data_IF_990753242068
#
_entry.id   IF_990753242068
#
_cell.length_a   1.000
_cell.length_b   1.000
_cell.length_c   1.000
_cell.angle_alpha   90.00
_cell.angle_beta   90.00
_cell.angle_gamma   90.00
#
_symmetry.space_group_name_H-M   'P 1'
#
loop_
_entity.id
_entity.type
_entity.pdbx_description
1 polymer ?
#
# COMPACT_ATOMS: atom_id res chain seq x y z
N UNK A 1 10.10 14.98 -25.55
CA UNK A 1 11.38 14.68 -24.75
C UNK A 1 11.12 13.95 -23.82
N UNK A 2 11.37 12.73 -23.22
CA UNK A 2 11.07 11.92 -21.85
C UNK A 2 10.67 12.81 -21.06
N UNK A 3 9.81 12.73 -20.35
CA UNK A 3 9.49 13.11 -18.81
C UNK A 3 9.85 12.30 -17.37
N UNK A 4 11.19 12.42 -17.00
CA UNK A 4 10.77 11.99 -15.22
C UNK A 4 9.79 12.58 -14.53
N UNK A 5 9.16 11.86 -13.67
CA UNK A 5 9.10 12.54 -12.20
C UNK A 5 9.41 11.52 -11.28
N UNK A 6 9.93 12.43 -10.08
CA UNK A 6 10.46 12.21 -8.83
C UNK A 6 9.25 11.95 -7.98
N UNK A 7 8.75 11.13 -7.69
CA UNK A 7 7.61 10.90 -6.89
C UNK A 7 7.98 11.22 -5.33
N UNK A 8 8.61 10.25 -4.84
CA UNK A 8 8.36 10.27 -3.17
C UNK A 8 10.13 9.69 -2.62
N UNK A 9 10.62 10.30 -1.62
CA UNK A 9 11.93 9.35 -0.97
C UNK A 9 11.38 8.94 0.36
N UNK A 10 11.84 7.68 0.19
CA UNK A 10 11.27 7.09 1.79
C UNK A 10 12.55 6.65 2.74
N UNK A 11 12.64 7.46 3.51
CA UNK A 11 13.94 7.51 4.55
C UNK A 11 13.59 5.90 5.56
N UNK A 12 14.04 4.98 5.65
CA UNK A 12 13.90 3.63 6.15
C UNK A 12 14.64 3.83 7.85
N UNK A 13 15.78 4.25 7.75
CA UNK A 13 17.03 4.41 8.46
C UNK A 13 17.84 5.62 7.97
N UNK A 14 17.85 6.64 9.33
CA UNK A 14 18.92 7.75 9.31
C UNK A 14 19.88 7.30 10.30
N UNK A 15 21.44 7.94 10.47
CA UNK A 15 22.61 7.74 11.34
C UNK A 15 21.97 7.70 12.72
N UNK A 16 20.90 8.90 13.44
CA UNK A 16 20.52 9.17 14.43
C UNK A 16 18.83 8.94 14.45
N UNK A 17 18.81 7.67 14.65
CA UNK A 17 17.39 7.27 14.93
C UNK A 17 16.27 8.51 15.98
N UNK A 18 16.74 8.96 16.88
CA UNK A 18 16.35 9.83 17.66
C UNK A 18 16.32 11.70 17.51
N UNK A 19 17.05 11.72 16.11
CA UNK A 19 16.71 12.93 15.75
C UNK A 19 16.24 12.91 13.69
N UNK A 20 15.97 14.25 13.58
CA UNK A 20 15.48 14.30 12.01
C UNK A 20 16.70 14.72 11.77
N UNK A 21 17.03 13.91 10.54
CA UNK A 21 18.05 14.36 10.00
C UNK A 21 17.76 15.33 8.33
N UNK A 22 18.29 16.24 8.00
CA UNK A 22 18.26 17.01 6.98
C UNK A 22 18.76 16.39 5.36
N UNK A 23 17.42 15.66 4.85
CA UNK A 23 17.69 15.21 3.90
C UNK A 23 17.70 16.15 2.27
N UNK A 24 18.91 16.42 1.63
CA UNK A 24 19.08 16.74 0.35
C UNK A 24 18.89 15.95 -0.47
N UNK A 25 18.14 16.24 -1.80
CA UNK A 25 17.79 15.29 -2.98
C UNK A 25 18.49 16.62 -4.06
N UNK A 26 19.52 16.18 -5.44
CA UNK A 26 19.69 16.72 -6.20
C UNK A 26 19.53 16.22 -7.38
N UNK A 27 18.78 16.92 -8.64
CA UNK A 27 18.18 16.59 -9.64
C UNK A 27 19.05 17.31 -10.56
N UNK A 28 19.44 16.15 -11.53
CA UNK A 28 20.63 17.08 -12.58
C UNK A 28 20.25 16.34 -13.88
N UNK A 29 19.81 17.19 -14.67
CA UNK A 29 19.40 16.77 -16.44
C UNK A 29 20.51 17.27 -17.28
N UNK A 30 20.91 16.62 -18.39
CA UNK A 30 21.41 16.73 -18.97
C UNK A 30 22.90 17.91 -19.19
N UNK A 31 23.54 17.34 -17.75
CA UNK A 31 24.68 18.21 -17.19
C UNK A 31 24.32 19.73 -16.93
N UNK A 32 23.48 20.06 -16.65
CA UNK A 32 22.19 21.83 -16.59
C UNK A 32 22.80 21.44 -15.02
N UNK A 33 22.67 22.51 -14.66
CA UNK A 33 22.84 23.51 -12.76
C UNK A 33 21.56 22.45 -12.29
N UNK A 34 22.34 21.71 -11.00
CA UNK A 34 21.35 20.53 -10.21
C UNK A 34 20.07 21.69 -9.29
N UNK A 35 19.36 20.84 -9.62
CA UNK A 35 17.91 21.04 -8.44
C UNK A 35 18.23 21.00 -7.34
N UNK A 36 18.16 21.96 -6.65
CA UNK A 36 18.74 20.90 -4.65
C UNK A 36 16.92 21.20 -4.53
N UNK A 37 16.85 19.85 -3.33
CA UNK A 37 15.54 20.01 -2.59
C UNK A 37 15.99 19.67 -0.87
N UNK A 38 15.71 20.27 -0.41
CA UNK A 38 15.51 20.28 1.43
C UNK A 38 14.61 19.60 2.13
N UNK A 39 14.60 18.28 2.99
CA UNK A 39 13.50 18.20 3.73
C UNK A 39 14.10 17.57 4.97
N UNK A 40 13.81 17.71 6.26
CA UNK A 40 13.93 17.25 7.77
C UNK A 40 12.99 16.04 7.76
N UNK A 41 13.96 15.07 7.63
CA UNK A 41 13.03 13.69 7.82
C UNK A 41 13.57 12.57 8.96
N UNK A 42 12.59 11.73 9.04
CA UNK A 42 12.76 10.99 10.08
C UNK A 42 12.60 9.50 10.17
N UNK A 43 13.47 8.67 10.59
CA UNK A 43 13.54 7.22 9.96
C UNK A 43 12.38 6.89 10.19
N UNK A 44 11.55 6.13 9.06
CA UNK A 44 10.46 5.61 8.35
C UNK A 44 9.47 6.56 7.59
N UNK A 45 9.99 7.96 7.68
CA UNK A 45 9.14 8.79 7.28
C UNK A 45 9.39 8.86 5.18
N UNK A 46 8.31 9.37 5.05
CA UNK A 46 8.39 9.86 3.90
C UNK A 46 8.50 11.35 3.17
N UNK A 47 9.46 11.50 2.11
CA UNK A 47 9.28 12.78 1.81
C UNK A 47 8.74 12.76 0.25
N UNK A 48 7.15 13.70 0.00
CA UNK A 48 6.84 13.35 -1.71
C UNK A 48 7.45 14.22 -2.12
N UNK A 49 8.09 14.42 -3.29
CA UNK A 49 8.45 15.64 -3.80
C UNK A 49 8.27 16.13 -5.24
N UNK A 50 7.37 14.77 -6.02
CA UNK A 50 6.93 14.98 -7.15
C UNK A 50 6.59 15.97 -7.88
N UNK A 51 8.31 15.95 -8.51
CA UNK A 51 9.28 16.72 -9.05
C UNK A 51 9.41 16.38 -10.65
N UNK A 52 8.62 16.95 -11.59
CA UNK A 52 8.71 16.77 -13.54
C UNK A 52 10.23 17.07 -13.46
N UNK A 53 10.86 16.61 -14.25
CA UNK A 53 11.97 16.69 -15.03
C UNK A 53 12.27 16.40 -16.71
N UNK A 54 11.96 17.47 -17.42
CA UNK A 54 12.30 16.93 -18.93
C UNK A 54 13.85 17.21 -19.28
N UNK A 55 14.59 16.05 -19.74
CA UNK A 55 15.76 15.52 -20.07
C UNK A 55 16.12 14.91 -21.74
N UNK A 56 16.95 14.78 -22.11
CA UNK A 56 16.78 14.45 -23.40
C UNK A 56 17.98 13.18 -23.44
N UNK A 57 19.50 13.36 -22.99
CA UNK A 57 20.15 12.39 -22.23
C UNK A 57 20.00 11.41 -21.18
N UNK A 58 20.14 12.22 -19.70
CA UNK A 58 19.99 11.78 -18.65
C UNK A 58 19.92 12.70 -18.04
N UNK A 59 19.19 11.76 -16.79
CA UNK A 59 18.66 12.28 -15.58
C UNK A 59 19.62 12.04 -13.95
N UNK A 60 20.06 12.09 -13.70
CA UNK A 60 21.01 11.78 -12.31
C UNK A 60 20.53 12.54 -11.45
N UNK A 61 19.66 11.54 -10.46
CA UNK A 61 19.56 11.98 -8.72
C UNK A 61 20.34 11.52 -8.12
N UNK A 62 20.94 12.47 -6.51
CA UNK A 62 21.62 12.47 -6.04
C UNK A 62 20.74 12.29 -4.56
N UNK A 63 21.43 11.70 -3.53
CA UNK A 63 20.78 12.30 -2.14
C UNK A 63 21.86 12.05 -1.23
N UNK A 64 22.10 13.16 -0.11
CA UNK A 64 22.52 13.39 0.83
C UNK A 64 22.00 13.56 2.29
N UNK A 65 22.60 13.05 3.59
CA UNK A 65 22.43 13.49 4.66
C UNK A 65 23.61 14.68 5.01
N UNK A 66 22.27 15.98 5.09
CA UNK A 66 23.36 17.53 5.40
C UNK A 66 23.33 16.93 7.48
N UNK A 67 23.86 16.76 7.81
CA UNK A 67 23.87 16.17 9.53
C UNK A 67 24.08 18.56 9.74
N UNK A 68 23.38 18.42 10.69
CA UNK A 68 23.33 19.50 11.47
C UNK A 68 24.17 19.04 12.53
N UNK A 69 24.64 18.14 13.04
CA UNK A 69 25.13 18.01 14.14
C UNK A 69 26.76 17.85 13.93
N UNK A 70 27.42 17.20 12.56
CA UNK A 70 28.86 17.31 12.24
C UNK A 70 29.12 18.16 11.15
N UNK A 71 28.20 19.06 10.67
CA UNK A 71 28.61 19.73 9.39
C UNK A 71 29.01 19.23 8.14
N UNK A 72 29.58 18.30 8.10
CA UNK A 72 29.89 17.25 7.05
C UNK A 72 28.71 16.47 6.44
N UNK A 73 28.35 16.88 5.28
CA UNK A 73 27.44 16.10 4.54
C UNK A 73 28.00 14.36 3.82
N UNK A 74 26.79 13.99 4.48
CA UNK A 74 26.87 12.41 4.22
C UNK A 74 26.07 11.73 2.88
N UNK A 75 27.02 11.14 2.19
CA UNK A 75 26.47 11.19 0.19
C UNK A 75 25.81 9.58 0.54
N UNK A 76 24.33 9.50 0.50
CA UNK A 76 23.45 8.18 0.34
C UNK A 76 23.62 7.69 -0.67
N UNK A 77 23.44 8.28 -1.83
CA UNK A 77 23.78 7.14 -2.83
C UNK A 77 23.33 8.43 -4.26
N UNK A 78 23.14 7.68 -5.21
CA UNK A 78 23.17 8.03 -6.55
C UNK A 78 22.00 7.09 -7.34
N UNK A 79 21.07 7.50 -8.53
CA UNK A 79 20.17 6.72 -9.75
C UNK A 79 20.82 7.51 -10.81
N UNK A 80 21.00 7.06 -11.74
CA UNK A 80 21.07 7.19 -12.99
C UNK A 80 20.17 6.71 -14.04
N UNK A 81 19.48 7.81 -14.64
CA UNK A 81 18.40 7.37 -15.88
C UNK A 81 18.63 7.76 -16.75
N UNK A 82 19.47 7.38 -18.18
CA UNK A 82 19.17 7.60 -19.21
C UNK A 82 18.31 7.35 -20.45
N UNK A 83 17.97 8.08 -21.20
CA UNK A 83 17.19 8.20 -21.95
C UNK A 83 16.98 6.70 -23.22
N UNK A 84 18.39 6.39 -23.63
CA UNK A 84 18.24 5.51 -24.64
C UNK A 84 17.88 4.06 -23.91
N UNK A 85 17.80 3.71 -22.46
CA UNK A 85 17.34 2.77 -22.06
C UNK A 85 16.30 2.44 -21.07
N UNK A 86 15.62 3.79 -21.06
CA UNK A 86 14.72 3.52 -20.55
C UNK A 86 13.44 2.90 -20.72
N UNK A 87 12.04 2.57 -20.34
CA UNK A 87 10.72 2.15 -21.09
C UNK A 87 10.06 2.95 -19.52
N UNK A 88 8.69 3.54 -20.87
CA UNK A 88 7.56 3.56 -19.63
C UNK A 88 7.42 2.75 -18.68
N UNK A 89 7.50 3.40 -17.36
CA UNK A 89 6.58 2.72 -16.07
C UNK A 89 7.33 3.63 -14.70
N UNK A 90 7.29 3.25 -13.50
CA UNK A 90 7.39 3.12 -12.38
C UNK A 90 8.77 2.33 -11.91
N UNK A 91 9.48 3.04 -11.52
CA UNK A 91 11.60 2.08 -10.89
C UNK A 91 11.18 2.84 -9.42
N UNK A 92 12.30 2.36 -9.29
CA UNK A 92 12.77 2.51 -7.40
C UNK A 92 13.91 2.50 -7.27
N UNK A 93 14.82 2.89 -6.70
CA UNK A 93 16.35 3.24 -6.48
C UNK A 93 16.62 3.06 -4.84
N UNK A 94 17.17 2.01 -4.18
CA UNK A 94 17.49 1.65 -3.45
C UNK A 94 18.78 2.30 -2.72
N UNK A 95 19.47 2.92 -1.99
CA UNK A 95 20.37 3.73 -1.24
C UNK A 95 20.38 2.91 -0.11
N UNK A 96 21.02 1.98 0.21
CA UNK A 96 21.73 1.09 1.42
C UNK A 96 23.19 1.29 1.98
N UNK A 97 23.21 2.26 2.53
CA UNK A 97 24.30 2.13 3.52
C UNK A 97 24.76 2.07 5.24
N UNK A 98 25.58 1.85 5.79
CA UNK A 98 25.65 1.87 7.01
C UNK A 98 25.27 3.11 7.71
N UNK A 99 25.15 3.86 7.07
CA UNK A 99 24.94 5.15 8.32
C UNK A 99 23.54 5.58 7.69
N UNK A 100 22.57 4.86 6.56
CA UNK A 100 21.52 5.33 6.28
C UNK A 100 20.51 4.36 5.20
N UNK A 101 19.35 4.02 5.10
CA UNK A 101 19.01 3.13 4.17
C UNK A 101 17.55 4.50 3.79
N UNK A 102 17.57 4.81 2.34
CA UNK A 102 16.81 4.96 1.69
C UNK A 102 16.36 4.55 0.34
N UNK A 103 15.14 5.04 -0.25
CA UNK A 103 14.87 4.74 -1.24
C UNK A 103 13.57 5.88 -2.23
N UNK A 104 14.36 6.26 -3.79
CA UNK A 104 13.43 6.90 -4.41
C UNK A 104 12.43 6.15 -5.37
N UNK A 105 11.12 6.55 -5.37
CA UNK A 105 10.34 5.83 -6.45
C UNK A 105 10.18 7.68 -7.64
N UNK A 106 10.12 6.73 -8.83
CA UNK A 106 10.21 7.79 -10.00
C UNK A 106 9.47 6.98 -11.09
N UNK A 107 8.93 7.62 -12.12
CA UNK A 107 8.50 7.15 -13.52
C UNK A 107 8.88 7.89 -14.44
N UNK A 108 8.81 7.10 -15.82
CA UNK A 108 9.38 7.51 -17.21
C UNK A 108 8.27 7.57 -17.75
N UNK A 109 7.55 8.43 -18.91
CA UNK A 109 7.15 8.74 -19.79
C UNK A 109 7.96 8.98 -20.37
N UNK A 110 8.07 8.55 -21.73
CA UNK A 110 8.97 8.76 -23.35
C UNK A 110 7.99 9.04 -24.31
N UNK A 111 7.24 9.42 -23.80
CA UNK A 111 5.66 10.13 -24.25
C UNK A 111 4.98 11.06 -23.66
N UNK A 112 5.11 11.99 -22.94
CA UNK A 112 4.80 12.59 -22.21
C UNK A 112 3.49 13.05 -23.34
N UNK A 113 1.76 13.39 -22.50
CA UNK A 113 0.88 14.15 -23.69
C UNK A 113 1.24 15.55 -23.26
N UNK A 114 1.08 15.79 -24.82
CA UNK A 114 1.10 17.35 -24.70
C UNK A 114 0.05 18.35 -24.57
N UNK A 115 -0.11 18.28 -22.77
CA UNK A 115 -1.35 19.43 -22.99
C UNK A 115 -0.96 20.75 -22.26
N UNK A 116 -0.91 21.39 -23.13
CA UNK A 116 -1.54 23.03 -22.80
C UNK A 116 -2.53 22.82 -21.98
N UNK A 117 -2.67 23.33 -20.32
CA UNK A 117 -3.52 23.33 -19.94
C UNK A 117 -4.53 24.46 -19.90
N UNK A 118 -5.07 24.69 -21.08
CA UNK A 118 -6.67 25.36 -21.43
C UNK A 118 -7.52 24.87 -20.32
N UNK A 119 -7.65 25.78 -19.22
CA UNK A 119 -8.19 25.44 -17.74
C UNK A 119 -9.54 25.79 -19.10
N UNK A 120 -10.21 25.95 -19.19
CA UNK A 120 -11.65 26.02 -19.43
C UNK A 120 -12.49 25.75 -17.79
N UNK A 121 -12.98 26.93 -17.43
CA UNK A 121 -13.62 27.21 -16.46
C UNK A 121 -15.30 26.65 -16.69
N UNK A 122 -16.31 25.66 -16.60
CA UNK A 122 -17.15 24.86 -16.66
C UNK A 122 -18.08 26.50 -16.07
N UNK A 123 -18.43 27.12 -17.22
CA UNK A 123 -19.55 28.67 -16.87
C UNK A 123 -20.97 27.37 -16.91
N UNK A 124 -21.54 27.30 -15.93
CA UNK A 124 -22.62 26.85 -15.67
C UNK A 124 -23.92 27.92 -16.27
N UNK A 125 -24.11 27.40 -17.15
CA UNK A 125 -25.61 28.56 -17.58
C UNK A 125 -26.55 27.16 -16.93
N UNK A 126 -27.54 27.53 -16.01
CA UNK A 126 -28.66 26.97 -15.50
C UNK A 126 -30.13 27.38 -16.88
N UNK A 127 -30.55 26.84 -17.27
CA UNK A 127 -31.51 26.85 -17.96
C UNK A 127 -32.58 25.33 -17.61
N UNK A 128 -33.66 25.54 -17.17
CA UNK A 128 -34.26 24.13 -16.80
C UNK A 128 -35.39 24.15 -17.94
N UNK A 129 -35.76 22.43 -18.32
CA UNK A 129 -36.76 22.22 -18.48
C UNK A 129 -36.95 20.83 -18.75
N UNK A 130 -37.66 19.45 -18.29
CA UNK A 130 -38.08 18.19 -18.37
C UNK A 130 -38.40 18.04 -19.46
N UNK A 131 -37.80 17.00 -20.59
CA UNK A 131 -38.58 15.98 -21.36
C UNK A 131 -37.25 14.94 -21.75
N UNK A 132 -37.47 14.05 -21.81
CA UNK A 132 -36.93 12.62 -22.71
C UNK A 132 -35.27 12.17 -22.75
N UNK A 133 -35.76 11.03 -21.87
CA UNK A 133 -34.55 9.69 -21.55
C UNK A 133 -34.85 9.43 -23.19
N UNK A 134 -33.94 8.87 -24.09
CA UNK A 134 -33.87 7.20 -24.65
C UNK A 134 -32.46 6.70 -24.19
N UNK A 135 -33.21 5.24 -24.04
CA UNK A 135 -32.20 4.23 -23.91
C UNK A 135 -31.13 3.94 -24.58
N UNK A 136 -30.13 3.57 -23.86
CA UNK A 136 -28.92 2.97 -25.26
C UNK A 136 -28.50 1.50 -24.85
N UNK A 137 -28.47 0.97 -25.59
CA UNK A 137 -27.63 -0.43 -25.63
C UNK A 137 -26.49 -1.11 -25.14
N UNK A 138 -27.04 -1.91 -24.79
CA UNK A 138 -25.67 -3.36 -24.57
C UNK A 138 -24.72 -3.50 -25.79
N UNK A 139 -23.42 -3.44 -25.56
CA UNK A 139 -22.38 -4.05 -26.72
C UNK A 139 -21.87 -5.01 -25.99
N UNK A 140 -21.78 -6.38 -25.72
CA UNK A 140 -20.90 -7.16 -25.53
C UNK A 140 -19.40 -7.08 -25.85
N UNK A 141 -18.20 -6.87 -25.30
CA UNK A 141 -17.04 -7.12 -25.96
C UNK A 141 -16.37 -7.88 -25.52
N UNK A 142 -15.87 -9.32 -25.47
CA UNK A 142 -15.52 -10.39 -24.94
C UNK A 142 -14.38 -10.38 -25.10
N UNK A 143 -13.24 -10.41 -24.35
CA UNK A 143 -11.86 -10.83 -23.98
C UNK A 143 -11.49 -12.32 -24.84
N UNK A 144 -10.13 -12.53 -25.34
CA UNK A 144 -9.65 -13.55 -25.90
C UNK A 144 -8.76 -14.53 -25.19
N UNK A 145 -9.42 -15.27 -25.73
CA UNK A 145 -8.58 -16.42 -24.69
C UNK A 145 -7.48 -17.19 -25.60
N UNK A 146 -6.56 -18.07 -24.89
CA UNK A 146 -5.72 -19.05 -25.22
C UNK A 146 -4.29 -18.33 -25.88
N UNK A 147 -3.17 -18.87 -25.26
CA UNK A 147 -2.33 -20.22 -25.66
C UNK A 147 -1.08 -20.25 -24.76
N UNK A 148 -0.65 -21.37 -24.35
CA UNK A 148 0.43 -21.31 -23.39
C UNK A 148 1.83 -21.76 -23.97
N UNK A 149 2.65 -22.61 -23.12
CA UNK A 149 3.90 -23.31 -22.88
C UNK A 149 5.27 -22.97 -22.76
N UNK A 150 6.38 -23.34 -22.20
CA UNK A 150 6.35 -24.17 -21.30
C UNK A 150 7.39 -24.62 -20.28
N UNK A 151 8.00 -25.01 -19.43
CA UNK A 151 9.12 -26.44 -18.67
C UNK A 151 10.25 -25.41 -18.67
N UNK A 152 10.80 -25.24 -17.54
CA UNK A 152 12.31 -25.07 -17.36
C UNK A 152 12.08 -25.61 -15.00
N UNK A 153 13.08 -26.56 -15.49
CA UNK A 153 13.42 -27.33 -13.70
C UNK A 153 13.75 -26.35 -12.32
N UNK A 154 13.26 -26.60 -11.31
CA UNK A 154 14.57 -26.53 -9.97
C UNK A 154 14.18 -27.86 -9.02
N UNK A 155 14.79 -28.71 -8.51
CA UNK A 155 14.63 -29.09 -7.57
C UNK A 155 15.28 -28.75 -6.20
N UNK A 156 14.21 -28.61 -5.08
CA UNK A 156 14.82 -28.41 -3.68
C UNK A 156 13.34 -28.46 -3.01
N UNK A 157 13.37 -29.37 -2.35
CA UNK A 157 11.74 -30.43 -1.74
C UNK A 157 10.95 -29.02 -1.32
N UNK A 158 9.66 -29.10 -1.68
CA UNK A 158 8.71 -28.58 -1.64
C UNK A 158 7.63 -29.28 -0.42
N UNK A 159 7.43 -29.36 0.72
CA UNK A 159 6.17 -29.94 0.99
C UNK A 159 4.63 -29.91 0.36
N UNK A 160 4.60 -30.62 -0.27
CA UNK A 160 3.54 -30.47 -1.41
C UNK A 160 2.21 -30.80 -0.55
N UNK A 161 1.66 -30.30 -0.18
CA UNK A 161 -0.21 -30.29 0.02
C UNK A 161 -0.65 -29.29 -0.94
N UNK A 162 -1.10 -30.00 -2.01
CA UNK A 162 -2.51 -29.49 -2.98
C UNK A 162 -3.62 -29.49 -2.04
N UNK A 163 -4.31 -27.91 -1.89
CA UNK A 163 -5.57 -28.17 -1.28
C UNK A 163 -5.73 -28.24 0.23
N UNK A 164 -4.62 -27.21 1.05
CA UNK A 164 -5.32 -27.07 2.66
C UNK A 164 -4.84 -25.66 2.79
N UNK A 165 -5.32 -24.47 1.91
CA UNK A 165 -5.35 -23.25 3.07
C UNK A 165 -5.64 -22.05 2.06
N UNK A 166 -6.23 -20.89 2.18
CA UNK A 166 -7.05 -19.76 1.74
C UNK A 166 -6.34 -19.06 0.47
N UNK A 167 -6.74 -18.93 -0.13
CA UNK A 167 -6.06 -18.50 -1.58
C UNK A 167 -7.15 -17.30 -2.09
N UNK A 168 -6.55 -16.30 -2.09
CA UNK A 168 -6.77 -15.08 -2.87
C UNK A 168 -8.14 -15.61 -4.09
N UNK A 169 -7.00 -16.16 -5.20
CA UNK A 169 -7.82 -16.54 -6.07
C UNK A 169 -9.08 -17.38 -6.52
N UNK A 170 -8.74 -18.06 -5.69
CA UNK A 170 -10.58 -19.06 -4.77
C UNK A 170 -11.48 -18.23 -3.73
N UNK A 171 -10.88 -18.22 -2.95
CA UNK A 171 -11.60 -17.61 -1.64
C UNK A 171 -11.77 -16.12 -1.39
N UNK A 172 -11.07 -15.17 -2.21
CA UNK A 172 -11.35 -14.05 -2.38
C UNK A 172 -12.39 -13.34 -3.55
N UNK A 173 -13.23 -12.60 -2.95
CA UNK A 173 -13.98 -11.81 -4.26
C UNK A 173 -13.55 -11.70 -5.64
N UNK A 174 -14.05 -12.02 -6.39
CA UNK A 174 -13.65 -11.67 -7.89
C UNK A 174 -13.91 -10.26 -8.05
N UNK A 175 -14.51 -9.40 -7.21
CA UNK A 175 -14.34 -7.72 -7.54
C UNK A 175 -13.60 -6.79 -7.07
N UNK A 176 -13.46 -5.95 -7.59
CA UNK A 176 -12.43 -5.04 -6.42
C UNK A 176 -13.37 -4.23 -5.31
N UNK A 177 -12.41 -3.88 -4.38
CA UNK A 177 -13.46 -2.96 -3.23
C UNK A 177 -13.59 -1.61 -3.40
N UNK A 178 -14.65 -1.40 -4.81
CA UNK A 178 -15.03 -0.25 -5.04
C UNK A 178 -16.62 0.56 -4.72
N UNK A 179 -16.73 0.70 -3.08
CA UNK A 179 -17.81 0.97 -3.00
C UNK A 179 -17.86 2.55 -2.68
N UNK A 180 -19.28 3.23 -2.18
CA UNK A 180 -19.61 4.27 -2.15
C UNK A 180 -20.22 4.14 -0.78
N UNK A 181 -19.64 3.67 0.20
CA UNK A 181 -20.66 4.14 2.06
C UNK A 181 -19.77 5.09 2.40
N UNK A 182 -21.15 5.51 2.96
CA UNK A 182 -20.93 6.82 3.87
C UNK A 182 -21.42 5.88 5.53
N UNK A 183 -20.42 6.52 6.47
CA UNK A 183 -21.00 6.14 7.91
C UNK A 183 -21.25 7.74 8.11
N UNK A 184 -22.49 7.74 8.67
CA UNK A 184 -23.19 8.33 9.38
C UNK A 184 -23.57 8.48 10.96
N UNK A 185 -22.49 7.72 11.24
CA UNK A 185 -22.01 7.89 13.08
C UNK A 185 -21.19 9.04 13.19
N UNK A 186 -21.68 9.64 14.29
CA UNK A 186 -20.54 10.90 14.96
C UNK A 186 -19.87 10.05 15.77
N UNK A 187 -18.73 9.56 15.88
CA UNK A 187 -17.82 9.53 16.60
C UNK A 187 -17.26 10.65 17.81
N UNK A 188 -17.27 10.77 18.77
CA UNK A 188 -16.69 11.98 19.40
C UNK A 188 -14.99 12.35 19.06
N UNK A 189 -14.39 11.02 18.89
CA UNK A 189 -13.01 11.04 18.93
C UNK A 189 -12.65 10.99 16.99
N UNK A 190 -13.53 10.71 15.94
CA UNK A 190 -13.20 11.62 14.51
C UNK A 190 -13.90 12.60 14.00
N UNK A 191 -13.49 13.42 13.54
CA UNK A 191 -14.19 14.03 13.24
C UNK A 191 -15.71 13.86 11.99
N UNK A 192 -16.05 14.55 11.57
CA UNK A 192 -17.66 13.64 10.36
C UNK A 192 -16.53 13.95 9.48
N UNK A 193 -16.95 12.92 8.60
CA UNK A 193 -16.51 13.03 7.20
C UNK A 193 -17.37 12.43 6.03
N UNK A 194 -17.13 13.45 5.09
CA UNK A 194 -17.79 13.03 3.73
C UNK A 194 -16.85 12.34 2.68
N UNK A 195 -16.42 11.30 3.02
CA UNK A 195 -15.31 10.05 2.21
C UNK A 195 -15.89 8.61 1.78
N UNK A 196 -16.29 9.01 0.37
CA UNK A 196 -16.54 7.68 -0.51
C UNK A 196 -15.63 6.35 0.38
N UNK A 197 -16.22 5.73 1.00
CA UNK A 197 -15.28 4.67 1.63
C UNK A 197 -15.71 3.14 0.89
N UNK A 198 -14.52 2.64 1.03
CA UNK A 198 -14.90 1.12 0.23
C UNK A 198 -15.53 -0.02 1.32
N UNK A 199 -15.51 -1.15 1.40
CA UNK A 199 -15.83 -2.41 2.47
C UNK A 199 -15.03 -3.17 2.35
N UNK A 200 -13.62 -2.94 2.66
CA UNK A 200 -12.27 -3.79 2.51
C UNK A 200 -12.11 -4.56 4.13
N UNK A 201 -12.98 -3.52 5.33
CA UNK A 201 -12.57 -4.54 6.47
C UNK A 201 -14.03 -5.77 6.29
N UNK A 202 -15.15 -5.63 5.83
CA UNK A 202 -16.38 -6.19 5.26
C UNK A 202 -15.83 -7.01 4.34
N UNK A 203 -15.20 -7.09 3.40
CA UNK A 203 -14.68 -8.16 2.19
C UNK A 203 -13.64 -8.93 3.12
N UNK A 204 -12.75 -8.49 3.59
CA UNK A 204 -11.85 -9.47 4.34
C UNK A 204 -12.53 -10.34 5.34
N UNK A 205 -13.92 -9.75 5.96
CA UNK A 205 -14.10 -10.20 7.29
C UNK A 205 -15.27 -11.51 6.04
N UNK A 206 -15.95 -11.27 5.15
CA UNK A 206 -16.93 -11.98 4.57
C UNK A 206 -16.27 -12.97 3.94
N UNK A 207 -14.97 -12.73 3.01
CA UNK A 207 -14.19 -13.85 2.03
C UNK A 207 -14.08 -14.97 3.27
N UNK A 208 -13.27 -14.21 4.66
CA UNK A 208 -12.79 -15.63 5.96
C UNK A 208 -14.21 -16.19 5.85
N UNK A 209 -15.30 -15.92 6.43
CA UNK A 209 -16.48 -16.25 7.04
C UNK A 209 -17.03 -17.47 5.58
N UNK A 210 -17.03 -17.23 4.13
CA UNK A 210 -17.19 -18.22 3.86
C UNK A 210 -16.49 -19.35 3.67
N UNK A 211 -14.75 -18.73 3.46
CA UNK A 211 -13.56 -20.10 3.50
C UNK A 211 -13.75 -20.84 4.69
N UNK A 212 -13.97 -20.59 6.09
CA UNK A 212 -14.47 -21.32 7.38
C UNK A 212 -15.43 -22.24 7.40
N UNK A 213 -16.81 -21.59 6.67
CA UNK A 213 -17.57 -22.09 6.39
C UNK A 213 -17.92 -22.89 5.43
N UNK A 214 -16.87 -23.16 4.47
CA UNK A 214 -16.68 -23.97 3.67
C UNK A 214 -17.87 -23.61 2.22
N UNK A 215 -18.21 -22.50 1.77
CA UNK A 215 -19.12 -22.25 1.10
C UNK A 215 -18.26 -21.42 -0.23
N UNK A 216 -18.74 -21.59 -1.25
CA UNK A 216 -18.52 -20.75 -2.16
C UNK A 216 -18.53 -19.71 -2.08
N UNK A 217 -17.89 -18.61 -2.78
CA UNK A 217 -17.94 -16.88 -3.19
C UNK A 217 -19.14 -16.87 -4.40
N UNK A 218 -19.82 -15.51 -4.44
CA UNK A 218 -20.26 -15.23 -5.33
C UNK A 218 -18.87 -15.29 -6.52
N UNK A 219 -19.47 -15.85 -7.61
CA UNK A 219 -18.16 -16.10 -8.63
C UNK A 219 -18.36 -14.80 -9.66
N UNK A 220 -19.18 -13.54 -9.19
CA UNK A 220 -19.36 -12.58 -9.96
C UNK A 220 -18.18 -11.37 -10.00
N UNK A 221 -17.57 -11.09 -10.94
CA UNK A 221 -17.00 -10.28 -10.93
C UNK A 221 -17.71 -8.36 -11.01
N UNK A 222 -19.04 -8.40 -10.34
CA UNK A 222 -19.83 -7.26 -10.44
C UNK A 222 -20.09 -7.33 -8.84
N UNK A 223 -19.49 -5.24 -9.02
CA UNK A 223 -19.83 -4.88 -7.68
C UNK A 223 -21.14 -4.80 -7.16
N UNK A 224 -21.49 -5.51 -6.04
CA UNK A 224 -22.98 -5.44 -6.10
C UNK A 224 -23.15 -4.30 -5.11
N UNK A 225 -24.82 -4.20 -5.83
CA UNK A 225 -25.64 -3.41 -6.24
C UNK A 225 -26.15 -2.81 -4.78
N UNK A 226 -26.15 -1.40 -4.36
CA UNK A 226 -26.80 -1.11 -2.99
C UNK A 226 -27.85 -1.53 -2.81
N UNK A 227 -28.17 -2.53 -1.75
CA UNK A 227 -29.60 -2.88 -1.22
C UNK A 227 -29.39 -4.33 -1.62
N UNK A 228 -28.60 -4.92 -2.47
CA UNK A 228 -28.25 -6.45 -2.54
C UNK A 228 -28.07 -7.15 -1.32
N UNK A 229 -28.61 -8.52 -1.30
CA UNK A 229 -27.86 -9.14 0.01
C UNK A 229 -26.92 -9.47 0.67
N UNK A 230 -25.95 -9.46 -0.67
CA UNK A 230 -24.13 -9.85 -0.73
C UNK A 230 -23.80 -8.39 -0.45
N UNK A 231 -24.02 -6.80 -0.33
CA UNK A 231 -24.14 -5.60 -0.60
C UNK A 231 -24.01 -5.15 1.37
N UNK A 232 -25.34 -5.64 1.61
CA UNK A 232 -26.01 -5.81 3.07
C UNK A 232 -25.24 -6.29 4.16
N UNK A 233 -24.67 -7.79 3.46
CA UNK A 233 -23.71 -8.50 4.33
C UNK A 233 -22.37 -8.01 4.47
N UNK A 234 -21.93 -7.66 3.54
CA UNK A 234 -19.93 -6.42 3.38
C UNK A 234 -20.45 -5.48 4.03
N UNK A 235 -21.31 -4.80 4.34
CA UNK A 235 -21.48 -3.30 5.18
C UNK A 235 -21.76 -3.70 6.78
N UNK A 236 -22.23 -5.05 6.55
CA UNK A 236 -22.62 -5.40 8.39
C UNK A 236 -21.48 -6.07 8.87
N UNK A 237 -20.68 -6.67 8.24
CA UNK A 237 -18.75 -7.07 8.12
C UNK A 237 -18.24 -6.24 8.27
N UNK A 238 -18.40 -4.94 7.41
CA UNK A 238 -17.79 -3.66 7.92
C UNK A 238 -17.79 -2.83 8.97
N UNK A 239 -18.56 -2.61 9.32
CA UNK A 239 -19.63 -2.67 10.84
C UNK A 239 -18.70 -3.25 11.91
N UNK A 240 -18.54 -4.47 11.29
CA UNK A 240 -18.30 -5.39 12.58
C UNK A 240 -16.61 -5.24 12.55
N UNK A 241 -16.43 -4.93 11.98
CA UNK A 241 -14.27 -4.74 10.99
C UNK A 241 -14.19 -3.61 12.47
N UNK A 242 -14.67 -2.83 12.98
CA UNK A 242 -14.57 -1.77 13.74
C UNK A 242 -14.52 -2.45 15.12
N UNK A 243 -15.21 -3.91 15.50
CA UNK A 243 -14.67 -4.11 16.83
C UNK A 243 -15.83 -4.21 17.67
N UNK A 244 -15.81 -4.71 18.77
CA UNK A 244 -16.68 -4.10 19.51
C UNK A 244 -16.51 -3.23 20.30
N UNK A 245 -17.80 -2.24 20.34
CA UNK A 245 -17.72 -0.48 20.61
C UNK A 245 -16.77 -0.19 19.78
N UNK A 246 -16.54 -0.13 18.46
CA UNK A 246 -14.88 0.53 17.83
C UNK A 246 -13.99 0.46 18.36
N UNK A 247 -13.50 -0.33 19.35
CA UNK A 247 -11.96 -0.60 19.96
C UNK A 247 -11.04 -0.62 18.70
N UNK A 248 -11.07 -1.33 17.72
CA UNK A 248 -9.99 -1.20 16.22
C UNK A 248 -9.92 0.09 15.34
N UNK A 249 -11.32 0.67 15.64
CA UNK A 249 -11.53 1.89 14.91
C UNK A 249 -10.59 2.90 15.49
N UNK A 250 -10.88 2.60 16.99
CA UNK A 250 -9.88 3.75 17.96
C UNK A 250 -8.57 3.16 18.03
N UNK A 251 -8.14 1.79 17.31
CA UNK A 251 -6.68 1.58 17.47
C UNK A 251 -6.35 2.08 16.36
N UNK A 252 -6.99 2.02 15.16
CA UNK A 252 -6.85 3.10 13.89
C UNK A 252 -6.37 4.16 14.17
N UNK A 253 -7.24 5.13 14.92
CA UNK A 253 -7.08 6.23 14.87
C UNK A 253 -6.15 6.23 15.84
N UNK A 254 -5.52 5.68 17.16
CA UNK A 254 -4.28 5.81 17.82
C UNK A 254 -2.75 5.74 16.72
N UNK A 255 -2.76 4.55 15.59
CA UNK A 255 -1.53 4.57 14.85
C UNK A 255 -1.45 5.21 13.63
N UNK A 256 -2.95 6.08 13.29
CA UNK A 256 -2.82 6.75 12.26
C UNK A 256 -2.29 8.75 13.24
N UNK A 257 -2.43 8.95 14.61
CA UNK A 257 -2.26 9.49 14.76
C UNK A 257 -0.55 9.86 15.57
N UNK A 258 -0.08 8.55 15.42
CA UNK A 258 1.18 8.24 15.71
C UNK A 258 2.03 8.89 14.86
N UNK A 259 2.38 10.39 15.00
CA UNK A 259 3.38 10.84 14.08
C UNK A 259 4.88 9.96 13.83
N UNK A 260 5.47 9.22 14.75
CA UNK A 260 6.73 8.48 14.94
C UNK A 260 6.47 7.14 13.87
N UNK A 261 6.94 6.86 12.69
CA UNK A 261 6.74 5.12 11.90
C UNK A 261 8.11 4.33 12.51
N UNK A 262 8.71 4.74 13.32
CA UNK A 262 9.52 3.76 14.49
C UNK A 262 8.88 3.34 15.06
N UNK A 263 8.09 4.19 15.62
CA UNK A 263 6.88 3.83 16.65
C UNK A 263 5.91 2.58 16.15
N UNK A 264 5.44 3.15 15.19
CA UNK A 264 4.23 2.11 14.83
C UNK A 264 5.19 0.58 14.05
N UNK A 265 6.44 0.98 14.04
CA UNK A 265 7.09 -0.38 13.34
C UNK A 265 7.64 -1.17 14.67
N UNK A 266 7.80 -0.70 15.71
CA UNK A 266 8.35 -1.50 17.15
C UNK A 266 6.84 -1.93 17.68
N UNK A 267 5.56 -1.48 17.30
CA UNK A 267 4.42 -2.14 17.86
C UNK A 267 3.99 -3.07 16.80
N UNK A 268 4.37 -2.88 15.14
CA UNK A 268 4.17 -4.05 14.80
C UNK A 268 4.82 -5.09 14.64
N UNK A 269 6.52 -4.87 15.39
CA UNK A 269 7.18 -5.57 15.92
C UNK A 269 6.71 -7.28 16.92
N UNK A 270 5.55 -6.40 17.95
CA UNK A 270 4.78 -6.47 19.16
C UNK A 270 3.58 -7.56 18.42
N UNK A 271 3.06 -7.09 17.55
CA UNK A 271 1.62 -7.43 16.71
C UNK A 271 2.04 -9.22 16.08
N UNK A 272 3.53 -9.25 15.12
CA UNK A 272 3.84 -9.82 14.27
C UNK A 272 3.67 -11.51 15.46
N UNK A 273 4.05 -11.55 16.30
CA UNK A 273 4.27 -13.06 17.38
C UNK A 273 2.84 -13.25 17.36
N UNK A 274 1.81 -12.52 17.75
CA UNK A 274 0.69 -13.04 17.34
C UNK A 274 0.16 -13.48 16.25
N UNK A 275 0.46 -12.33 15.17
CA UNK A 275 -0.28 -13.02 13.77
C UNK A 275 0.40 -14.33 13.42
N UNK A 276 2.19 -14.47 13.58
CA UNK A 276 2.91 -15.57 13.27
C UNK A 276 1.99 -16.60 14.19
N UNK A 277 1.87 -17.23 15.51
CA UNK A 277 1.22 -18.16 16.36
C UNK A 277 -0.34 -18.30 15.49
N UNK A 278 -1.15 -16.93 15.04
CA UNK A 278 -2.13 -17.36 14.84
C UNK A 278 -2.54 -17.94 13.00
N UNK A 279 -1.29 -17.41 12.64
CA UNK A 279 -0.90 -18.41 11.31
C UNK A 279 -0.18 -19.91 11.24
N UNK A 280 0.27 -19.71 12.18
CA UNK A 280 0.95 -21.11 12.54
C UNK A 280 -0.43 -22.67 12.61
N UNK A 281 -1.13 -21.90 13.90
CA UNK A 281 -2.63 -22.86 13.64
C UNK A 281 -3.80 -22.67 12.80
N UNK A 282 -3.09 -21.89 11.44
CA UNK A 282 -4.16 -22.11 10.07
C UNK A 282 -5.25 -21.18 10.31
N UNK A 283 -5.17 -20.16 11.67
CA UNK A 283 -6.54 -19.52 11.82
C UNK A 283 -5.72 -18.06 10.78
N UNK A 284 -6.63 -17.48 10.40
CA UNK A 284 -6.99 -16.85 8.93
C UNK A 284 -6.63 -14.95 10.04
N UNK A 285 -6.20 -13.94 9.83
CA UNK A 285 -5.95 -13.17 10.68
C UNK A 285 -6.53 -11.48 9.81
N UNK A 286 -7.65 -10.72 10.26
CA UNK A 286 -7.06 -9.34 9.61
C UNK A 286 -6.60 -8.41 10.44
N UNK A 287 -5.84 -7.82 9.13
CA UNK A 287 -4.85 -6.51 9.75
C UNK A 287 -5.21 -5.85 9.41
N UNK A 288 -4.99 -4.59 10.31
CA UNK A 288 -5.30 -3.45 10.42
C UNK A 288 -4.05 -2.77 9.54
N UNK A 289 -3.59 -1.86 8.35
CA UNK A 289 -2.83 -1.81 7.81
C UNK A 289 -2.24 0.04 7.55
N UNK A 290 -1.36 0.26 7.98
CA UNK A 290 -0.90 2.02 8.29
C UNK A 290 -0.16 2.14 6.79
N UNK A 291 -0.61 2.75 6.05
CA UNK A 291 0.18 3.36 5.26
C UNK A 291 0.51 5.02 5.38
N UNK A 292 -0.72 5.47 6.38
CA UNK A 292 -0.25 7.35 6.13
C UNK A 292 -0.68 7.71 7.83
N UNK A 293 0.14 8.60 7.86
CA UNK A 293 -0.70 9.28 9.14
C UNK A 293 -1.05 10.85 9.29
N UNK A 294 -1.58 11.41 10.49
CA UNK A 294 -2.52 12.52 10.08
C UNK A 294 -2.09 13.40 9.45
N UNK A 295 -0.44 13.73 9.04
CA UNK A 295 -0.40 15.13 8.19
C UNK A 295 0.02 14.23 6.77
N UNK A 296 0.08 13.58 6.57
CA UNK A 296 0.96 12.54 5.46
C UNK A 296 -0.65 11.98 4.65
N UNK A 297 -1.96 11.54 5.21
CA UNK A 297 -3.07 11.54 4.97
C UNK A 297 -4.51 11.64 5.63
N UNK A 298 -4.93 11.31 5.02
CA UNK A 298 -6.93 10.77 5.64
C UNK A 298 -6.70 9.33 6.44
N UNK A 299 -7.48 8.99 7.62
CA UNK A 299 -7.34 8.05 8.49
C UNK A 299 -7.60 6.80 7.35
N UNK A 300 -9.01 6.99 6.72
CA UNK A 300 -9.39 6.18 5.44
C UNK A 300 -8.44 5.69 4.69
N UNK A 301 -7.24 6.68 4.07
CA UNK A 301 -6.15 6.03 3.18
C UNK A 301 -5.34 4.66 3.77
N UNK A 302 -5.56 4.39 4.58
CA UNK A 302 -5.26 2.92 6.07
C UNK A 302 -6.65 2.31 5.38
N UNK A 303 -5.65 0.96 5.67
CA UNK A 303 -6.26 -0.68 4.74
C UNK A 303 -6.52 -1.56 5.57
N UNK A 304 -7.86 -2.20 5.08
CA UNK A 304 -7.89 -3.64 6.03
C UNK A 304 -7.51 -4.95 5.03
N UNK A 305 -6.88 -5.92 5.31
CA UNK A 305 -6.10 -7.03 4.10
C UNK A 305 -6.38 -8.44 5.69
N UNK A 306 -6.47 -9.30 4.36
CA UNK A 306 -6.27 -10.48 5.47
C UNK A 306 -5.03 -11.62 5.18
N UNK A 307 -4.42 -11.46 6.21
CA UNK A 307 -3.07 -12.48 6.19
C UNK A 307 -3.66 -14.23 6.35
N UNK A 308 -3.39 -14.58 5.65
CA UNK A 308 -3.61 -16.29 5.39
C UNK A 308 -2.55 -16.69 5.45
N UNK A 309 -1.13 -16.74 4.90
CA UNK A 309 0.27 -17.59 5.35
C UNK A 309 1.07 -16.85 5.43
N UNK A 310 2.52 -17.11 5.55
CA UNK A 310 3.74 -16.66 5.62
C UNK A 310 5.01 -17.48 5.54
N UNK A 311 6.04 -16.98 5.00
CA UNK A 311 7.40 -17.40 4.55
C UNK A 311 7.92 -17.05 5.29
N UNK A 312 9.19 -17.63 6.20
CA UNK A 312 10.55 -16.87 7.07
C UNK A 312 11.52 -17.48 6.70
N UNK A 313 12.01 -16.70 5.56
CA UNK A 313 13.38 -17.86 4.87
C UNK A 313 14.44 -17.75 6.03
N UNK A 314 14.59 -16.75 6.61
CA UNK A 314 15.32 -17.05 7.87
C UNK A 314 14.83 -15.61 9.04
N UNK A 315 15.37 -15.78 10.27
CA UNK A 315 14.67 -14.97 11.05
C UNK A 315 15.16 -13.37 11.14
N UNK A 316 15.54 -12.60 10.01
CA UNK A 316 15.83 -11.50 9.72
C UNK A 316 14.40 -11.09 8.83
N UNK A 317 14.09 -12.02 7.82
CA UNK A 317 13.23 -11.82 6.62
C UNK A 317 11.64 -12.13 6.89
N UNK A 318 10.10 -11.76 6.63
CA UNK A 318 9.40 -12.04 6.30
C UNK A 318 8.42 -11.60 4.97
N UNK A 319 7.73 -12.70 4.34
CA UNK A 319 7.12 -12.19 3.46
C UNK A 319 5.32 -13.01 3.86
N UNK A 320 4.64 -11.96 4.54
CA UNK A 320 3.25 -12.18 5.07
C UNK A 320 2.42 -11.99 3.27
N UNK A 321 1.95 -13.49 3.35
CA UNK A 321 1.02 -13.51 2.02
C UNK A 321 -0.16 -12.80 2.64
N UNK A 322 -1.24 -12.02 2.01
CA UNK A 322 -2.42 -11.20 2.01
C UNK A 322 -3.34 -11.25 0.88
N UNK A 323 -4.56 -11.21 1.34
CA UNK A 323 -5.50 -10.99 1.10
C UNK A 323 -6.03 -9.52 0.82
N UNK A 324 -5.95 -8.68 -0.48
CA UNK A 324 -6.35 -6.98 -0.57
C UNK A 324 -7.23 -7.13 -1.86
N UNK A 325 -8.42 -7.04 -0.73
CA UNK A 325 -9.18 -6.72 -1.49
C UNK A 325 -9.88 -5.87 -2.59
N UNK A 326 -8.23 -4.75 -2.72
CA UNK A 326 -8.45 -3.74 -4.29
C UNK A 326 -7.79 -4.52 -5.01
N UNK A 327 -7.16 -5.72 -4.95
CA UNK A 327 -6.70 -6.98 -6.14
C UNK A 327 -7.11 -8.06 -6.22
N UNK A 328 -8.55 -8.13 -6.48
CA UNK A 328 -9.12 -9.32 -6.89
C UNK A 328 -7.97 -10.23 -7.48
N UNK A 329 -8.37 -11.68 -6.94
CA UNK A 329 -7.76 -12.75 -7.78
C UNK A 329 -5.84 -13.30 -7.51
N UNK A 330 -5.56 -11.96 -6.89
CA UNK A 330 -4.12 -12.22 -6.88
C UNK A 330 -3.55 -12.67 -5.59
N UNK A 331 -2.82 -14.06 -5.74
CA UNK A 331 -2.02 -14.52 -4.80
C UNK A 331 -1.01 -14.33 -4.03
N UNK A 332 -0.62 -13.55 -5.24
CA UNK A 332 0.97 -12.98 -5.27
C UNK A 332 0.99 -11.66 -4.38
N UNK A 333 0.26 -10.91 -4.03
CA UNK A 333 -0.20 -10.03 -3.09
C UNK A 333 0.64 -10.12 -1.26
N UNK A 334 1.85 -9.28 -0.97
CA UNK A 334 2.34 -9.92 -0.08
C UNK A 334 2.76 -8.74 1.07
N UNK A 335 3.07 -8.79 2.39
CA UNK A 335 3.77 -7.66 2.58
C UNK A 335 5.21 -8.07 3.19
N UNK A 336 6.24 -7.56 2.57
CA UNK A 336 7.31 -8.12 3.09
C UNK A 336 8.17 -7.15 3.97
N UNK A 337 9.15 -7.97 5.38
CA UNK A 337 8.81 -7.45 6.35
C UNK A 337 10.65 -7.73 7.13
N UNK A 338 11.36 -6.80 7.23
CA UNK A 338 12.62 -6.58 7.50
C UNK A 338 12.72 -6.69 9.45
N UNK A 339 12.94 -7.23 10.07
CA UNK A 339 13.65 -7.28 11.31
C UNK A 339 15.00 -6.51 11.43
N UNK A 340 14.97 -5.55 12.12
CA UNK A 340 16.03 -4.43 12.23
C UNK A 340 16.40 -4.22 13.51
N UNK A 341 17.45 -4.39 13.74
CA UNK A 341 17.68 -4.55 15.28
C UNK A 341 19.00 -3.28 15.07
N UNK A 342 19.03 -2.25 15.43
CA UNK A 342 19.61 -0.94 15.72
C UNK A 342 20.05 -0.44 17.07
N UNK A 343 21.23 -0.90 17.49
CA UNK A 343 21.88 -0.40 18.82
C UNK A 343 22.76 1.22 18.18
N UNK A 344 21.66 2.28 19.28
CA UNK A 344 22.51 3.54 19.39
C UNK A 344 23.09 3.98 20.70
N UNK A 345 23.89 5.07 20.57
CA UNK A 345 24.80 4.99 21.62
C UNK A 345 23.64 5.32 23.12
N UNK A 346 22.84 5.32 22.93
CA UNK A 346 21.42 5.98 24.07
C UNK A 346 20.69 4.43 23.89
N UNK A 347 20.36 3.99 23.17
CA UNK A 347 19.36 2.67 23.05
C UNK A 347 19.22 1.46 22.17
N UNK A 348 18.94 0.23 22.45
CA UNK A 348 18.14 -0.70 21.49
C UNK A 348 17.23 -0.65 21.04
N UNK A 349 17.80 -0.41 19.73
CA UNK A 349 16.15 -0.34 18.75
C UNK A 349 15.57 -1.61 18.24
N UNK A 350 14.68 -2.40 18.30
CA UNK A 350 14.26 -3.14 17.63
C UNK A 350 13.02 -3.28 16.78
N UNK A 351 12.90 -3.28 15.96
CA UNK A 351 11.45 -3.01 15.21
C UNK A 351 11.47 -3.82 13.81
N UNK A 352 10.23 -3.69 12.85
CA UNK A 352 9.88 -4.77 11.44
C UNK A 352 9.49 -3.59 11.00
N UNK A 353 10.37 -3.11 9.50
CA UNK A 353 10.51 -2.01 8.93
C UNK A 353 9.28 -3.02 7.80
N UNK A 354 8.74 -2.77 7.47
CA UNK A 354 7.51 -3.30 6.53
C UNK A 354 7.22 -2.86 5.11
N UNK A 355 6.80 -3.57 4.28
CA UNK A 355 6.32 -2.78 2.59
C UNK A 355 5.29 -3.29 1.81
N UNK A 356 4.22 -3.29 1.96
CA UNK A 356 3.48 -3.95 0.59
C UNK A 356 3.94 -4.18 -0.81
N UNK A 357 4.04 -5.34 -1.41
CA UNK A 357 4.48 -5.37 -2.61
C UNK A 357 3.33 -6.40 -3.51
N UNK A 358 2.93 -5.78 -4.56
CA UNK A 358 2.03 -6.35 -5.58
C UNK A 358 2.75 -6.36 -6.92
N UNK A 359 3.20 -7.56 -7.80
CA UNK A 359 3.76 -7.36 -8.75
C UNK A 359 2.77 -6.35 -10.11
N UNK A 360 3.78 -5.73 -10.34
CA UNK A 360 3.50 -4.89 -11.41
C UNK A 360 3.27 -3.37 -11.17
N UNK A 361 2.93 -3.55 -9.64
CA UNK A 361 2.41 -1.97 -9.05
C UNK A 361 3.54 -1.46 -7.97
N UNK A 362 4.22 0.03 -7.95
CA UNK A 362 4.63 0.45 -7.35
C UNK A 362 4.66 -0.01 -5.57
N UNK A 363 6.24 -0.65 -5.33
CA UNK A 363 5.86 -0.88 -3.78
C UNK A 363 5.72 0.62 -2.71
N UNK A 364 4.17 -0.35 -2.15
CA UNK A 364 4.00 0.95 -0.90
C UNK A 364 4.47 0.16 0.20
N UNK A 365 5.03 1.46 0.83
CA UNK A 365 5.98 1.53 2.41
C UNK A 365 4.29 1.17 3.65
N UNK A 366 4.78 0.64 3.85
CA UNK A 366 3.69 0.14 5.26
C UNK A 366 4.25 0.85 7.05
N UNK A 367 3.65 1.66 7.29
CA UNK A 367 4.24 2.19 8.75
C UNK A 367 3.94 1.21 9.67
N UNK A 368 2.89 0.35 9.67
CA UNK A 368 2.86 -1.07 10.55
C UNK A 368 1.76 -1.15 10.22
N UNK A 369 1.74 -2.48 10.66
CA UNK A 369 0.09 -3.26 10.44
C UNK A 369 -0.06 -4.24 12.24
N UNK A 370 -1.27 -4.22 12.52
CA UNK A 370 -1.98 -5.02 13.77
C UNK A 370 -2.88 -6.08 13.51
N UNK A 371 -3.10 -6.60 14.30
CA UNK A 371 -3.85 -7.84 14.44
C UNK A 371 -5.39 -7.86 14.69
N UNK A 372 -6.06 -7.55 14.12
CA UNK A 372 -7.66 -7.74 14.21
C UNK A 372 -8.60 -9.03 13.72
N UNK A 373 -8.84 -9.57 14.83
CA UNK A 373 -9.25 -10.82 15.47
C UNK A 373 -10.65 -11.19 14.33
N UNK A 374 -10.27 -12.18 13.48
CA UNK A 374 -11.27 -12.83 12.41
C UNK A 374 -12.52 -13.66 13.31
N UNK A 375 -13.60 -12.69 14.15
CA UNK A 375 -14.85 -13.58 14.34
C UNK A 375 -15.62 -14.02 13.42
N UNK A 376 -15.47 -15.21 12.78
CA UNK A 376 -16.58 -15.88 11.95
C UNK A 376 -17.73 -15.92 12.27
N UNK A 377 -18.77 -15.59 11.10
CA UNK A 377 -19.69 -15.38 11.08
C UNK A 377 -20.28 -16.14 9.62
N UNK A 378 -21.19 -17.33 9.70
CA UNK A 378 -21.86 -18.10 8.75
C UNK A 378 -22.55 -17.16 7.88
N UNK A 379 -22.43 -16.99 6.88
CA UNK A 379 -23.14 -15.69 5.73
C UNK A 379 -24.79 -16.56 5.96
N UNK A 380 -25.82 -15.52 5.47
CA UNK A 380 -27.07 -15.98 5.62
C UNK A 380 -27.30 -15.47 4.64
N UNK A 381 -27.71 -15.73 3.31
CA UNK A 381 -28.41 -15.65 1.83
C UNK A 381 -29.31 -14.39 1.76
#
# INVERSE_FOLDING_TARGET
MPLLTVHKIICFRTNDLDHADELRCRIIADDAMPREFKHTILAGQQWNLNTDVLFASFVRIQLWEDSAATGQPFYAGQTDVAAAVCANGSFEAEFLHQNGWYRIYYSLDIQPPVTERNIQHPVYTTNDNPAMLPEMQTTNRGLPQDMATGSGDQTGRVASGAGKGFLPSIHGFAFPNYFTFQLNTRLSFIPRFSSTYGLCGGMVKAAADYYEHQLPLPHTNIIPQPGSSLYRYLVKRQMQSFGPTFAYLTRFFKWWMLYSTLKTQQLTLHEWEKIKIALDNQILVQLGVVYVDHHQGSLWENHQVLAYAYEQPNPGLIYLKIYDPNFPKRDDVFIKGEFNNVQTDKKSISRLICEQHIPGWVVKPVRGFFEMPVKSKHPKG
#
